data_IF_235282303477
#
_entry.id   IF_235282303477
#
_cell.length_a   1.000
_cell.length_b   1.000
_cell.length_c   1.000
_cell.angle_alpha   90.00
_cell.angle_beta   90.00
_cell.angle_gamma   90.00
#
_symmetry.space_group_name_H-M   'P 1'
#
loop_
_entity.id
_entity.type
_entity.pdbx_description
1 polymer ?
#
# COMPACT_ATOMS: atom_id res chain seq x y z
N UNK A 1 -37.91 54.56 -24.94
CA UNK A 1 -38.97 54.72 -23.62
C UNK A 1 -38.53 53.68 -22.59
N UNK A 2 -37.77 53.48 -21.51
CA UNK A 2 -37.96 52.91 -20.24
C UNK A 2 -37.74 51.07 -20.08
N UNK A 3 -36.57 50.32 -20.20
CA UNK A 3 -35.75 50.38 -18.94
C UNK A 3 -36.53 49.81 -17.64
N UNK A 4 -36.70 48.58 -17.34
CA UNK A 4 -36.53 47.99 -16.18
C UNK A 4 -35.55 46.90 -16.25
N UNK A 5 -34.57 46.73 -14.84
CA UNK A 5 -33.46 45.76 -14.63
C UNK A 5 -33.42 45.66 -13.69
N UNK A 6 -33.34 44.43 -13.01
CA UNK A 6 -33.39 43.77 -11.66
C UNK A 6 -33.04 42.39 -11.74
N UNK A 7 -32.25 41.23 -11.01
CA UNK A 7 -30.59 41.51 -10.84
C UNK A 7 -30.32 40.16 -11.14
N UNK A 8 -29.22 40.24 -10.57
CA UNK A 8 -28.13 39.02 -10.63
C UNK A 8 -28.82 38.53 -9.18
N UNK A 9 -28.45 37.03 -9.83
CA UNK A 9 -27.94 36.11 -8.66
C UNK A 9 -26.46 35.31 -8.68
N UNK A 10 -25.64 36.25 -8.51
CA UNK A 10 -24.14 35.47 -8.07
C UNK A 10 -23.89 34.69 -7.08
N UNK A 11 -24.44 32.85 -7.80
CA UNK A 11 -23.51 32.42 -6.58
C UNK A 11 -22.66 32.15 -6.53
N UNK A 12 -21.79 32.68 -6.07
CA UNK A 12 -20.74 32.65 -5.94
C UNK A 12 -20.83 31.27 -4.83
N UNK A 13 -20.25 29.99 -5.14
CA UNK A 13 -19.71 29.07 -4.98
C UNK A 13 -17.97 29.35 -4.97
N UNK A 14 -18.29 29.61 -3.60
CA UNK A 14 -16.92 29.64 -3.17
C UNK A 14 -15.96 28.57 -2.82
N UNK A 15 -14.79 28.69 -3.87
CA UNK A 15 -14.16 27.15 -3.78
C UNK A 15 -13.92 26.78 -2.18
N UNK A 16 -14.33 25.17 -2.51
CA UNK A 16 -13.33 24.25 -2.52
C UNK A 16 -12.97 23.24 -3.33
N UNK A 17 -11.76 23.23 -4.04
CA UNK A 17 -10.88 22.42 -4.22
C UNK A 17 -10.58 21.31 -3.66
N UNK A 18 -11.87 20.25 -3.84
CA UNK A 18 -11.95 18.76 -3.34
C UNK A 18 -10.54 18.26 -4.23
N UNK A 19 -8.98 18.89 -3.40
CA UNK A 19 -8.35 18.18 -4.31
C UNK A 19 -8.57 16.19 -3.56
N UNK A 20 -8.94 15.77 -4.66
CA UNK A 20 -8.99 14.42 -4.23
C UNK A 20 -7.38 14.04 -3.84
N UNK A 21 -7.02 13.01 -2.95
CA UNK A 21 -5.71 13.40 -2.46
C UNK A 21 -4.82 12.46 -3.61
N UNK A 22 -3.80 12.30 -4.18
CA UNK A 22 -3.21 11.51 -5.21
C UNK A 22 -3.29 10.30 -4.74
N UNK A 23 -3.40 9.25 -5.62
CA UNK A 23 -3.52 7.90 -4.98
C UNK A 23 -2.18 7.56 -4.13
N UNK A 24 -1.35 8.04 -4.19
CA UNK A 24 0.25 8.21 -3.62
C UNK A 24 0.14 8.64 -1.64
N UNK A 25 -0.46 9.50 -1.71
CA UNK A 25 -1.05 10.17 -0.10
C UNK A 25 -1.98 9.91 0.63
N UNK A 26 -2.71 8.63 0.13
CA UNK A 26 -3.57 8.21 0.86
C UNK A 26 -2.96 7.38 2.06
N UNK A 27 -2.99 7.35 3.14
CA UNK A 27 -2.16 6.50 4.23
C UNK A 27 -3.17 4.94 3.36
N UNK A 28 -2.58 3.68 3.48
CA UNK A 28 -3.44 2.83 3.66
C UNK A 28 -4.09 2.19 4.89
N UNK A 29 -5.48 1.57 4.92
CA UNK A 29 -5.94 1.65 5.94
C UNK A 29 -5.34 0.58 7.04
N UNK A 30 -4.59 -0.08 6.55
CA UNK A 30 -3.92 -1.80 7.31
C UNK A 30 -2.54 -1.01 8.40
N UNK A 31 -2.18 0.34 7.77
CA UNK A 31 -1.24 1.37 8.62
C UNK A 31 -1.74 2.56 9.52
N UNK A 32 -3.08 2.00 10.15
CA UNK A 32 -3.42 3.42 10.60
C UNK A 32 -2.44 4.20 11.82
N UNK A 33 -1.61 2.98 12.42
CA UNK A 33 -1.08 3.23 13.61
C UNK A 33 0.25 4.27 13.47
N UNK A 34 1.07 4.20 12.17
CA UNK A 34 1.24 4.66 11.87
C UNK A 34 1.45 6.06 10.51
N UNK A 35 2.14 6.65 10.76
CA UNK A 35 2.06 8.41 9.59
C UNK A 35 2.73 8.04 8.36
N UNK A 36 2.34 6.79 8.07
CA UNK A 36 2.83 6.26 6.40
C UNK A 36 2.13 6.71 5.35
N UNK A 37 2.42 7.14 4.44
CA UNK A 37 1.27 6.94 2.96
C UNK A 37 1.34 5.75 2.57
N UNK A 38 0.67 5.81 1.20
CA UNK A 38 0.92 4.92 0.19
C UNK A 38 2.39 5.17 -0.17
N UNK A 39 2.86 6.16 -0.57
CA UNK A 39 4.10 6.41 -1.27
C UNK A 39 5.27 5.81 -1.03
N UNK A 40 5.04 6.59 1.17
CA UNK A 40 6.57 6.13 1.72
C UNK A 40 6.55 4.60 1.77
N UNK A 41 5.59 3.99 1.53
CA UNK A 41 5.41 2.76 2.02
C UNK A 41 6.15 1.55 0.85
N UNK A 42 5.65 2.24 -0.87
CA UNK A 42 6.31 1.62 -1.70
C UNK A 42 7.86 1.93 -1.73
N UNK A 43 8.47 3.75 -1.41
CA UNK A 43 9.79 3.66 -1.22
C UNK A 43 10.61 2.51 -0.30
N UNK A 44 10.06 2.43 0.58
CA UNK A 44 10.58 1.73 1.72
C UNK A 44 10.92 0.17 1.57
N UNK A 45 9.55 -0.42 1.04
CA UNK A 45 9.75 -1.92 0.39
C UNK A 45 10.66 -1.47 -0.84
N UNK A 46 10.33 -0.66 -1.44
CA UNK A 46 11.62 -1.13 -2.93
C UNK A 46 12.90 -1.20 -2.33
N UNK A 47 13.30 -0.12 -1.60
CA UNK A 47 14.78 -0.12 -1.18
C UNK A 47 15.18 -1.33 0.42
N UNK A 48 15.60 -2.27 -0.30
CA UNK A 48 15.93 -3.61 0.70
C UNK A 48 17.08 -2.50 1.85
N UNK A 49 17.70 -1.98 1.65
CA UNK A 49 18.66 -1.16 2.30
C UNK A 49 18.12 -0.34 3.85
N UNK A 50 16.80 0.06 3.45
CA UNK A 50 16.29 0.91 4.46
C UNK A 50 16.14 0.35 5.78
N UNK A 51 16.32 0.90 6.76
CA UNK A 51 15.64 0.01 8.09
C UNK A 51 14.82 -0.33 8.43
N UNK A 52 13.35 0.32 8.01
CA UNK A 52 12.55 -0.31 8.25
C UNK A 52 12.08 -1.55 7.29
N UNK A 53 12.94 -1.65 6.08
CA UNK A 53 12.39 -2.71 5.01
C UNK A 53 11.46 -3.77 5.37
N UNK A 54 11.96 -4.50 6.29
CA UNK A 54 11.73 -6.13 6.74
C UNK A 54 10.45 -5.46 7.72
N UNK A 55 10.52 -4.68 8.46
CA UNK A 55 9.47 -4.35 9.53
C UNK A 55 7.93 -4.09 8.68
N UNK A 56 7.88 -3.16 8.00
CA UNK A 56 6.92 -3.03 7.01
C UNK A 56 6.39 -3.55 6.00
N UNK A 57 7.58 -4.63 5.47
CA UNK A 57 7.07 -5.40 4.74
C UNK A 57 6.23 -6.75 5.57
N UNK A 58 6.87 -7.07 6.75
CA UNK A 58 6.29 -8.07 7.90
C UNK A 58 4.62 -7.63 8.11
N UNK A 59 4.64 -5.98 8.46
CA UNK A 59 3.32 -5.56 8.68
C UNK A 59 2.42 -5.23 7.52
N UNK A 60 2.37 -4.89 6.28
CA UNK A 60 2.09 -5.37 5.00
C UNK A 60 1.39 -6.77 5.23
N UNK A 61 2.30 -7.56 5.11
CA UNK A 61 1.54 -9.58 5.30
C UNK A 61 0.89 -9.73 5.99
N UNK A 62 0.76 -9.08 7.60
CA UNK A 62 0.31 -9.95 8.67
C UNK A 62 -0.98 -8.52 8.33
N UNK A 63 -1.35 -7.46 7.63
CA UNK A 63 -2.69 -6.41 7.98
C UNK A 63 -3.20 -6.53 6.63
N UNK A 64 -2.84 -6.29 5.98
CA UNK A 64 -3.03 -5.98 4.80
C UNK A 64 -3.95 -7.50 4.02
N UNK A 65 -4.95 -7.29 2.95
CA UNK A 65 -5.54 -8.51 2.25
C UNK A 65 -4.67 -9.27 1.45
N UNK A 66 -4.47 -10.56 1.10
CA UNK A 66 -3.56 -11.17 0.65
C UNK A 66 -3.36 -10.42 -1.33
N UNK A 67 -4.52 -10.42 -1.97
CA UNK A 67 -4.40 -9.67 -2.97
C UNK A 67 -3.60 -8.50 -2.92
N UNK A 68 -3.98 -7.37 -2.00
CA UNK A 68 -3.78 -6.03 -2.16
C UNK A 68 -2.17 -6.12 -2.03
N UNK A 69 -1.36 -7.07 -1.23
CA UNK A 69 -0.15 -6.91 -1.03
C UNK A 69 0.60 -7.04 -2.03
N UNK A 70 0.38 -7.43 -3.07
CA UNK A 70 1.12 -7.43 -4.49
C UNK A 70 1.06 -6.12 -4.94
N UNK A 71 0.76 -5.59 -4.72
CA UNK A 71 0.55 -3.69 -4.98
C UNK A 71 1.53 -2.66 -4.58
N UNK A 72 2.13 -3.55 -3.66
CA UNK A 72 3.32 -2.79 -2.59
C UNK A 72 4.63 -3.89 -2.76
N UNK A 73 4.62 -4.92 -3.48
CA UNK A 73 5.63 -6.08 -3.54
C UNK A 73 5.47 -6.97 -4.26
N UNK A 74 6.54 -7.32 -5.04
CA UNK A 74 6.62 -8.72 -5.59
C UNK A 74 6.94 -10.07 -5.44
N UNK A 75 5.89 -11.32 -4.95
CA UNK A 75 6.40 -12.52 -4.76
C UNK A 75 7.77 -12.92 -4.98
N UNK A 76 8.43 -12.80 -5.69
CA UNK A 76 9.92 -13.26 -5.65
C UNK A 76 10.44 -12.15 -4.33
N UNK A 77 10.12 -10.96 -4.06
CA UNK A 77 10.81 -10.20 -2.93
C UNK A 77 10.19 -10.90 -1.82
N UNK A 78 9.27 -11.10 -1.85
CA UNK A 78 8.26 -11.89 -0.56
C UNK A 78 9.83 -13.29 -0.37
N UNK A 79 9.93 -14.10 -1.24
CA UNK A 79 10.25 -15.04 -1.22
C UNK A 79 11.50 -15.10 -0.87
N UNK A 80 12.51 -14.13 -1.52
CA UNK A 80 13.91 -13.76 -1.29
C UNK A 80 14.35 -13.21 0.89
N UNK A 81 13.18 -12.43 1.05
CA UNK A 81 13.24 -11.98 2.45
C UNK A 81 12.61 -12.79 3.23
N UNK A 82 12.21 -14.05 2.47
CA UNK A 82 11.07 -14.95 3.42
C UNK A 82 11.92 -15.80 5.05
N UNK A 83 13.00 -15.78 5.10
CA UNK A 83 13.99 -16.08 6.30
C UNK A 83 13.90 -14.99 6.99
N UNK A 84 13.91 -13.88 7.28
CA UNK A 84 13.88 -12.57 7.78
C UNK A 84 12.15 -12.12 7.80
N UNK A 85 11.26 -12.28 6.82
CA UNK A 85 9.62 -11.75 7.09
C UNK A 85 8.89 -13.26 8.08
N UNK A 86 9.32 -14.55 7.89
CA UNK A 86 8.86 -15.63 8.94
C UNK A 86 8.31 -16.04 10.01
N UNK A 87 9.54 -15.60 10.63
CA UNK A 87 9.45 -15.31 12.35
C UNK A 87 8.79 -13.96 12.53
N UNK A 88 8.72 -13.05 12.24
CA UNK A 88 7.66 -11.80 12.14
C UNK A 88 6.22 -11.61 12.10
N UNK A 89 5.46 -12.79 10.75
CA UNK A 89 4.23 -13.02 10.52
C UNK A 89 3.37 -13.87 11.76
N UNK A 90 3.50 -14.54 12.77
CA UNK A 90 3.09 -14.76 13.74
C UNK A 90 1.99 -15.87 12.91
N UNK A 91 0.40 -15.58 13.61
CA UNK A 91 -0.35 -16.13 13.25
C UNK A 91 -0.89 -16.47 11.56
N UNK A 92 -0.12 -15.22 10.53
CA UNK A 92 -0.43 -14.92 9.23
C UNK A 92 0.55 -16.08 8.45
N UNK A 93 1.84 -16.15 9.51
CA UNK A 93 2.53 -16.91 8.94
C UNK A 93 2.33 -18.43 8.19
N UNK A 94 1.76 -19.22 8.38
CA UNK A 94 1.32 -20.64 7.78
C UNK A 94 0.25 -20.21 6.41
N UNK A 95 -0.60 -19.08 6.43
CA UNK A 95 -0.80 -18.87 5.02
C UNK A 95 0.08 -18.51 4.28
N UNK A 96 0.99 -17.79 4.28
CA UNK A 96 1.81 -17.21 3.13
C UNK A 96 2.90 -18.41 3.30
N UNK A 97 3.47 -19.16 4.19
CA UNK A 97 4.18 -20.35 4.07
C UNK A 97 3.85 -20.94 2.71
N UNK A 98 2.33 -21.67 2.91
CA UNK A 98 1.59 -22.37 2.27
C UNK A 98 1.66 -21.50 0.74
N UNK A 99 1.46 -20.48 0.52
CA UNK A 99 1.06 -19.74 -0.78
C UNK A 99 2.64 -19.61 -1.30
N UNK A 100 3.71 -19.17 -0.66
CA UNK A 100 4.54 -19.23 -1.28
C UNK A 100 5.86 -20.30 -2.04
N UNK A 101 5.36 -22.05 -0.49
CA UNK A 101 5.78 -22.94 -1.04
C UNK A 101 4.87 -23.52 -2.43
N UNK A 102 3.86 -23.38 -2.43
CA UNK A 102 3.16 -23.85 -3.41
C UNK A 102 3.70 -23.06 -4.93
N UNK A 103 3.82 -21.71 -4.92
CA UNK A 103 4.48 -21.19 -6.12
C UNK A 103 5.94 -21.96 -6.18
N UNK A 104 6.52 -21.88 -5.22
CA UNK A 104 7.81 -23.15 -5.83
C UNK A 104 7.73 -24.10 -6.28
N UNK A 105 6.85 -24.79 -5.83
CA UNK A 105 6.60 -26.48 -6.38
C UNK A 105 5.95 -26.29 -7.74
N UNK A 106 5.50 -25.41 -8.40
CA UNK A 106 4.68 -25.13 -9.49
C UNK A 106 5.44 -24.77 -10.38
N UNK A 107 6.63 -24.13 -9.86
CA UNK A 107 8.23 -23.56 -11.08
C UNK A 107 7.70 -21.61 -10.93
N UNK A 108 6.73 -21.28 -10.51
CA UNK A 108 6.51 -19.99 -10.56
C UNK A 108 7.57 -18.55 -9.74
N UNK A 109 8.18 -20.23 -8.67
CA UNK A 109 9.16 -18.70 -7.65
C UNK A 109 10.38 -19.77 -8.19
N UNK A 110 11.51 -18.68 -8.04
CA UNK A 110 13.16 -19.39 -7.49
C UNK A 110 13.46 -18.84 -6.21
N UNK A 111 13.49 -19.58 -5.08
CA UNK A 111 14.07 -19.28 -3.85
C UNK A 111 15.61 -19.21 -3.63
N UNK A 112 16.41 -18.66 -4.49
CA UNK A 112 17.37 -18.49 -4.86
C UNK A 112 18.15 -17.16 -3.48
N UNK A 113 18.68 -17.23 -2.89
CA UNK A 113 19.16 -16.08 -1.60
C UNK A 113 19.89 -15.09 -2.61
#
# INVERSE_FOLDING_TARGET
MAVETKPETTRRVQGRRETTPAEGDTRPYFFWDRRITAADLREAIADRSHPEHVDLLAHLLREARPDEVWEYVSPEQVAAEWPRLAPRLGRRRAFWEWLIEGWVRLGFLDRRP
#
